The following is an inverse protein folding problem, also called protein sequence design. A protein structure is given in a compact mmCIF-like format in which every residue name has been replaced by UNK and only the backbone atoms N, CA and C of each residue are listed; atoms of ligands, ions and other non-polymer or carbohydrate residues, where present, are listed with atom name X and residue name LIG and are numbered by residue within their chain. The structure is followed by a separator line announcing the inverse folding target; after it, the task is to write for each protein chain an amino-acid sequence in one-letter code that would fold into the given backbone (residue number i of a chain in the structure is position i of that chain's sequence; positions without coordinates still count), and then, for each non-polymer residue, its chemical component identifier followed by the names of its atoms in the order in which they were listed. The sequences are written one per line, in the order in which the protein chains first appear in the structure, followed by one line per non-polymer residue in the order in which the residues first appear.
data_IF_247798334211
#
_entry.id   IF_247798334211
#
_cell.length_a   1.000
_cell.length_b   1.000
_cell.length_c   1.000
_cell.angle_alpha   90.00
_cell.angle_beta   90.00
_cell.angle_gamma   90.00
#
_symmetry.space_group_name_H-M   'P 1'
#
loop_
_entity.id
_entity.type
_entity.pdbx_description
1 polymer ?
#
# COMPACT_ATOMS: atom_id res chain seq x y z
N UNK A 1 9.93 -47.17 14.82
CA UNK A 1 11.36 -45.81 15.01
C UNK A 1 10.31 -44.56 14.58
N UNK A 2 9.98 -43.31 15.49
CA UNK A 2 9.50 -42.41 14.90
C UNK A 2 10.21 -41.48 14.71
N UNK A 3 10.84 -40.73 13.61
CA UNK A 3 11.67 -39.57 13.24
C UNK A 3 10.74 -38.79 13.34
N UNK A 4 10.69 -38.13 14.65
CA UNK A 4 10.21 -36.98 15.44
C UNK A 4 10.27 -35.90 14.74
N UNK A 5 9.28 -35.13 14.06
CA UNK A 5 9.22 -33.96 13.15
C UNK A 5 9.61 -32.81 13.94
N UNK A 6 11.27 -32.72 13.63
CA UNK A 6 11.72 -31.66 14.07
C UNK A 6 11.53 -30.32 13.72
N UNK A 7 10.49 -29.98 13.90
CA UNK A 7 9.82 -28.18 13.81
C UNK A 7 10.78 -27.33 13.71
N UNK A 8 10.97 -26.75 12.28
CA UNK A 8 12.49 -25.67 12.57
C UNK A 8 11.68 -24.45 13.39
N UNK A 9 12.49 -24.19 14.16
CA UNK A 9 12.13 -23.27 15.20
C UNK A 9 12.67 -21.74 14.98
N UNK A 10 12.14 -20.69 13.76
CA UNK A 10 13.02 -19.69 13.13
C UNK A 10 13.50 -19.05 14.31
N UNK A 11 12.07 -18.47 15.42
CA UNK A 11 12.05 -17.72 16.07
C UNK A 11 13.20 -17.91 17.19
N UNK A 12 13.71 -19.06 17.54
CA UNK A 12 15.16 -19.62 18.29
C UNK A 12 16.26 -19.14 17.19
N UNK A 13 16.14 -19.16 16.82
CA UNK A 13 17.83 -18.87 16.19
C UNK A 13 18.15 -17.41 16.52
N UNK A 14 19.85 -17.20 16.45
CA UNK A 14 20.34 -16.41 16.68
C UNK A 14 19.78 -14.79 15.77
N UNK A 15 19.92 -13.88 16.23
CA UNK A 15 19.24 -12.67 15.33
C UNK A 15 20.25 -12.64 13.79
N UNK A 16 21.46 -13.06 13.63
CA UNK A 16 21.99 -12.66 12.41
C UNK A 16 21.58 -13.98 11.61
N UNK A 17 21.55 -15.49 12.03
CA UNK A 17 21.24 -16.42 11.64
C UNK A 17 19.54 -16.39 11.17
N UNK A 18 18.86 -16.23 11.75
CA UNK A 18 17.24 -15.52 11.34
C UNK A 18 17.18 -14.50 10.27
N UNK A 19 17.80 -13.70 10.79
CA UNK A 19 17.96 -12.43 9.61
C UNK A 19 18.27 -12.79 8.12
N UNK A 20 19.35 -13.20 8.12
CA UNK A 20 19.80 -14.17 6.83
C UNK A 20 18.63 -14.98 6.06
N UNK A 21 18.42 -15.85 6.69
CA UNK A 21 17.16 -16.91 6.12
C UNK A 21 16.04 -16.52 6.05
N UNK A 22 15.34 -15.33 7.17
CA UNK A 22 14.38 -14.56 6.49
C UNK A 22 14.29 -13.65 4.99
N UNK A 23 15.74 -13.18 5.00
CA UNK A 23 15.80 -12.65 3.50
C UNK A 23 16.10 -13.11 2.74
N UNK A 24 16.25 -14.72 2.46
CA UNK A 24 15.80 -15.40 1.25
C UNK A 24 14.22 -15.85 1.05
N UNK A 25 13.69 -15.09 1.72
CA UNK A 25 12.04 -15.69 1.41
C UNK A 25 11.54 -14.70 0.86
N UNK A 26 10.39 -14.85 -0.34
CA UNK A 26 10.33 -14.20 -1.58
C UNK A 26 9.34 -13.06 -0.43
N UNK A 27 8.99 -11.86 -0.90
CA UNK A 27 8.20 -10.98 0.18
C UNK A 27 6.96 -11.17 0.33
N UNK A 28 6.21 -11.93 -0.04
CA UNK A 28 4.84 -12.25 -0.08
C UNK A 28 4.69 -13.89 1.58
N UNK A 29 5.70 -14.36 1.53
CA UNK A 29 6.16 -15.26 2.39
C UNK A 29 6.38 -14.19 3.95
N UNK A 30 7.06 -12.98 3.38
CA UNK A 30 7.26 -12.44 4.71
C UNK A 30 6.39 -11.41 4.90
N UNK A 31 5.34 -11.26 3.86
CA UNK A 31 4.30 -10.75 4.57
C UNK A 31 3.14 -11.34 5.22
N UNK A 32 3.37 -12.90 4.88
CA UNK A 32 2.55 -13.49 5.44
C UNK A 32 2.94 -14.18 6.87
N UNK A 33 4.34 -13.84 7.18
CA UNK A 33 5.10 -14.29 8.04
C UNK A 33 4.86 -13.12 9.00
N UNK A 34 4.71 -11.87 8.56
CA UNK A 34 4.51 -10.66 9.85
C UNK A 34 2.77 -10.83 10.11
N UNK A 35 1.81 -11.13 9.62
CA UNK A 35 0.63 -11.28 10.05
C UNK A 35 0.25 -12.62 11.23
N UNK A 36 1.61 -13.63 11.43
CA UNK A 36 1.42 -14.20 12.43
C UNK A 36 1.85 -14.09 13.96
N UNK A 37 2.22 -12.81 14.26
CA UNK A 37 2.71 -11.87 15.36
C UNK A 37 3.13 -10.31 15.37
N UNK A 38 3.07 -9.72 16.12
CA UNK A 38 3.47 -8.31 16.14
C UNK A 38 4.83 -8.78 16.41
N UNK A 39 5.50 -9.98 17.24
CA UNK A 39 7.05 -10.22 16.77
C UNK A 39 7.81 -10.54 15.95
N UNK A 40 6.88 -11.33 14.88
CA UNK A 40 6.96 -11.63 13.22
C UNK A 40 7.05 -10.35 12.13
N UNK A 41 6.46 -8.99 12.60
CA UNK A 41 5.89 -8.15 12.13
C UNK A 41 7.44 -6.89 12.20
N UNK A 42 7.93 -6.96 13.53
CA UNK A 42 8.91 -6.58 14.18
C UNK A 42 9.75 -7.06 12.90
N UNK A 43 10.17 -8.48 13.41
CA UNK A 43 11.36 -9.28 12.36
C UNK A 43 11.18 -8.29 11.18
N UNK A 44 10.48 -8.85 10.50
CA UNK A 44 10.43 -8.61 9.07
C UNK A 44 10.60 -7.16 8.43
N UNK A 45 10.13 -5.95 9.45
CA UNK A 45 10.47 -4.64 9.38
C UNK A 45 12.20 -4.34 9.80
N UNK A 46 12.60 -5.35 10.49
CA UNK A 46 13.93 -4.94 11.03
C UNK A 46 14.99 -5.45 9.43
N UNK A 47 14.18 -6.11 8.80
CA UNK A 47 15.12 -6.49 7.43
C UNK A 47 15.69 -5.21 6.50
N UNK A 48 14.95 -4.20 6.33
CA UNK A 48 14.92 -3.04 6.10
C UNK A 48 14.82 -3.05 4.49
N UNK A 49 13.60 -4.36 4.49
CA UNK A 49 13.33 -4.24 2.54
C UNK A 49 12.44 -2.76 2.44
N UNK A 50 13.04 -2.38 1.08
CA UNK A 50 12.40 -1.43 0.83
C UNK A 50 11.42 -1.53 -0.41
N UNK A 51 9.80 -1.04 -0.81
CA UNK A 51 9.32 -1.15 -1.65
C UNK A 51 9.81 0.45 -2.42
N UNK A 52 9.71 -0.34 -3.71
CA UNK A 52 10.42 0.87 -5.41
C UNK A 52 8.48 1.67 -5.25
N UNK A 53 7.40 0.91 -4.79
CA UNK A 53 6.44 1.90 -4.74
C UNK A 53 5.29 1.32 -4.10
N UNK A 54 3.98 1.97 -3.21
CA UNK A 54 2.34 1.04 -2.63
C UNK A 54 1.88 1.89 -3.54
N UNK A 55 0.69 1.35 -4.21
CA UNK A 55 -0.28 1.77 -4.67
C UNK A 55 -1.75 1.29 -3.98
N UNK A 56 -2.53 2.37 -4.09
CA UNK A 56 -3.90 1.75 -3.72
C UNK A 56 -4.88 2.49 -4.40
N UNK A 57 -5.41 1.66 -4.84
CA UNK A 57 -7.04 1.96 -6.17
C UNK A 57 -7.93 1.69 -5.64
N UNK A 58 -8.87 2.56 -5.66
CA UNK A 58 -10.20 2.57 -4.86
C UNK A 58 -11.32 3.24 -6.26
N UNK A 59 -11.77 2.56 -7.21
CA UNK A 59 -12.63 2.86 -7.82
C UNK A 59 -13.91 2.03 -8.05
N UNK A 60 -14.87 2.35 -9.25
CA UNK A 60 -15.45 1.55 -9.69
C UNK A 60 -15.21 -0.16 -9.91
N UNK A 61 -15.68 -1.22 -9.18
CA UNK A 61 -15.22 -2.45 -10.06
C UNK A 61 -13.53 -2.79 -9.19
N UNK A 62 -13.21 -2.29 -8.94
CA UNK A 62 -11.43 -2.45 -8.65
C UNK A 62 -11.36 -1.93 -6.95
N UNK A 63 -11.10 -2.81 -5.95
CA UNK A 63 -10.49 -1.92 -4.42
C UNK A 63 -9.28 -2.65 -4.42
N UNK A 64 -8.12 -2.31 -4.32
CA UNK A 64 -6.65 -3.17 -4.13
C UNK A 64 -5.46 -2.16 -3.48
N UNK A 65 -5.04 -3.16 -3.09
CA UNK A 65 -3.12 -2.08 -2.31
C UNK A 65 -2.74 -3.29 -2.99
N UNK A 66 -1.73 -2.53 -3.66
CA UNK A 66 -0.16 -3.24 -4.35
C UNK A 66 1.11 -2.50 -3.74
N UNK A 67 2.42 -3.23 -4.14
CA UNK A 67 3.45 -3.30 -2.96
C UNK A 67 4.28 -3.93 -4.07
N UNK A 68 5.05 -2.84 -5.04
CA UNK A 68 6.16 -2.88 -6.06
C UNK A 68 7.40 -2.97 -5.44
N UNK A 69 8.09 -3.96 -5.62
CA UNK A 69 10.10 -4.02 -5.37
C UNK A 69 10.58 -3.99 -6.31
N UNK A 70 11.59 -3.32 -6.62
CA UNK A 70 12.67 -3.38 -7.58
C UNK A 70 13.24 -4.62 -7.64
N UNK A 71 12.95 -5.30 -8.75
CA UNK A 71 13.84 -6.99 -9.20
C UNK A 71 15.06 -6.46 -8.72
N UNK A 72 15.49 -7.16 -7.88
CA UNK A 72 16.82 -7.54 -7.71
C UNK A 72 17.58 -8.45 -9.15
N UNK A 73 18.65 -7.88 -9.63
CA UNK A 73 19.33 -9.27 -10.57
C UNK A 73 20.13 -10.07 -9.41
N UNK A 74 19.34 -11.75 -10.10
CA UNK A 74 19.65 -12.42 -8.48
C UNK A 74 18.55 -13.22 -7.95
N UNK A 75 18.00 -13.18 -7.92
CA UNK A 75 16.32 -13.51 -7.07
C UNK A 75 15.87 -13.90 -8.58
N UNK A 76 16.27 -15.54 -8.55
CA UNK A 76 15.19 -15.86 -9.61
C UNK A 76 14.18 -17.00 -8.59
N UNK A 77 12.88 -16.14 -8.06
CA UNK A 77 11.89 -16.98 -7.29
C UNK A 77 10.68 -17.24 -8.26
N UNK A 78 11.08 -18.30 -9.22
CA UNK A 78 9.51 -19.32 -9.88
C UNK A 78 9.12 -20.02 -9.24
N UNK A 79 8.08 -19.04 -8.45
CA UNK A 79 6.43 -19.98 -7.73
C UNK A 79 5.42 -19.35 -9.03
N UNK A 80 5.13 -20.49 -10.10
CA UNK A 80 3.73 -20.30 -10.28
C UNK A 80 3.15 -21.08 -9.67
N UNK A 81 1.76 -20.03 -9.19
CA UNK A 81 0.30 -20.76 -9.11
C UNK A 81 -0.47 -20.55 -9.88
N UNK A 82 -0.74 -21.66 -10.54
CA UNK A 82 -2.34 -21.79 -11.36
C UNK A 82 -3.15 -20.39 -11.01
N UNK A 83 -3.25 -19.06 -11.72
CA UNK A 83 -4.72 -18.63 -11.39
C UNK A 83 -4.29 -16.70 -12.22
N UNK A 84 -5.14 -16.05 -12.36
CA UNK A 84 -4.95 -15.04 -13.34
C UNK A 84 -4.12 -14.19 -12.83
N UNK A 85 -3.49 -14.19 -11.68
CA UNK A 85 -3.21 -13.16 -10.72
C UNK A 85 -1.75 -13.10 -10.88
N UNK A 86 -0.98 -11.88 -11.61
CA UNK A 86 0.04 -11.28 -11.23
C UNK A 86 0.12 -11.41 -9.18
N UNK A 87 1.43 -11.32 -9.22
CA UNK A 87 2.17 -12.08 -8.25
C UNK A 87 2.47 -10.88 -7.13
N UNK A 88 2.02 -9.89 -7.56
CA UNK A 88 2.14 -8.28 -6.58
C UNK A 88 1.07 -7.47 -5.83
N UNK A 89 -0.11 -8.52 -5.95
CA UNK A 89 -1.79 -7.61 -6.05
C UNK A 89 -2.51 -8.13 -4.60
N UNK A 90 -2.88 -7.47 -3.53
CA UNK A 90 -3.36 -7.85 -2.51
C UNK A 90 -4.80 -7.56 -2.57
N UNK A 91 -5.68 -8.37 -2.97
CA UNK A 91 -7.34 -8.34 -2.62
C UNK A 91 -7.99 -8.53 -1.53
N UNK A 92 -8.50 -7.01 -0.61
CA UNK A 92 -9.13 -7.52 0.39
C UNK A 92 -10.59 -7.00 0.01
N UNK A 93 -11.08 -7.88 0.41
CA UNK A 93 -13.02 -7.54 0.48
C UNK A 93 -13.21 -7.61 1.62
N UNK A 94 -13.42 -6.13 2.17
CA UNK A 94 -13.60 -5.56 3.39
C UNK A 94 -15.30 -5.02 3.53
N UNK A 95 -15.74 -5.58 4.25
CA UNK A 95 -16.95 -4.66 4.75
C UNK A 95 -17.52 -3.01 4.66
N UNK A 96 -16.37 -2.54 5.08
CA UNK A 96 -16.25 -0.93 4.93
C UNK A 96 -14.53 -0.95 3.90
N UNK A 97 -14.75 -0.82 2.70
CA UNK A 97 -13.55 -0.86 1.59
C UNK A 97 -12.50 -0.04 2.81
N UNK A 98 -13.07 0.98 3.05
CA UNK A 98 -11.99 2.17 3.08
C UNK A 98 -10.99 2.11 5.03
N UNK A 99 -11.85 1.47 5.67
CA UNK A 99 -10.91 0.97 6.94
C UNK A 99 -9.90 -0.14 6.42
N UNK A 100 -10.40 -1.55 5.89
CA UNK A 100 -9.62 -2.13 5.17
C UNK A 100 -8.38 -1.95 4.82
N UNK A 101 -8.64 -1.04 3.67
CA UNK A 101 -7.60 -0.76 2.79
C UNK A 101 -6.56 0.26 3.42
N UNK A 102 -7.28 1.18 4.17
CA UNK A 102 -6.26 1.80 5.50
C UNK A 102 -5.28 0.87 6.66
N UNK A 103 -5.90 -0.41 7.28
CA UNK A 103 -5.31 -1.27 7.54
C UNK A 103 -4.59 -2.18 6.87
N UNK A 104 -4.75 -1.98 5.42
CA UNK A 104 -3.64 -3.37 4.83
C UNK A 104 -3.12 -1.98 4.31
N UNK A 105 -2.85 -1.11 3.65
CA UNK A 105 -1.86 -0.66 3.95
C UNK A 105 -0.62 0.11 4.89
N UNK A 106 -1.59 0.56 5.74
CA UNK A 106 -0.56 0.65 6.89
C UNK A 106 0.15 -0.38 7.61
N UNK A 107 -0.27 -1.39 7.62
CA UNK A 107 0.49 -2.75 7.62
C UNK A 107 1.55 -2.57 6.59
N UNK A 108 1.44 -2.83 5.40
CA UNK A 108 2.39 -3.10 4.27
C UNK A 108 3.58 -1.86 4.61
N UNK A 109 3.19 -0.34 4.66
CA UNK A 109 4.47 0.63 4.81
C UNK A 109 4.77 0.63 6.14
N UNK A 110 4.18 -0.23 7.17
CA UNK A 110 4.90 -0.28 7.82
C UNK A 110 6.53 -1.68 8.08
N UNK A 111 6.18 -2.43 7.61
CA UNK A 111 6.69 -3.47 6.90
C UNK A 111 8.08 -3.12 5.91
N UNK A 112 7.32 -2.47 4.73
CA UNK A 112 8.17 -2.06 3.48
C UNK A 112 7.98 -0.52 3.08
N UNK A 113 9.17 -0.21 3.42
CA UNK A 113 9.18 1.62 3.30
C UNK A 113 9.12 2.04 1.87
N UNK A 114 8.40 2.43 1.55
CA UNK A 114 7.91 3.16 -0.16
C UNK A 114 7.23 4.02 -0.26
N UNK A 115 7.28 4.74 -1.52
CA UNK A 115 6.31 6.12 -1.69
C UNK A 115 5.00 5.40 -2.20
N UNK A 116 4.14 6.36 -1.15
CA UNK A 116 2.62 5.76 -1.41
C UNK A 116 2.24 6.43 -2.82
N UNK A 117 1.37 6.00 -4.24
CA UNK A 117 0.50 6.36 -4.95
C UNK A 117 -1.09 5.65 -4.62
N UNK A 118 -1.98 6.90 -4.73
CA UNK A 118 -3.40 6.67 -4.72
C UNK A 118 -4.35 6.90 -5.68
N UNK A 119 -4.88 6.13 -6.04
CA UNK A 119 -6.21 6.34 -7.20
C UNK A 119 -7.40 6.18 -6.39
N UNK A 120 -8.18 7.10 -6.19
CA UNK A 120 -9.55 7.24 -6.05
C UNK A 120 -10.96 7.71 -6.97
N UNK A 121 -12.29 7.16 -6.52
CA UNK A 121 -13.26 7.24 -7.22
C UNK A 121 -14.02 7.95 -5.86
N UNK A 122 -14.32 9.39 -5.63
CA UNK A 122 -14.79 9.52 -4.39
C UNK A 122 -16.52 9.26 -4.42
N UNK A 123 -16.86 9.26 -5.30
CA UNK A 123 -18.46 9.16 -5.09
C UNK A 123 -18.70 7.32 -4.73
N UNK A 124 -18.08 6.64 -4.75
CA UNK A 124 -18.22 5.24 -3.95
C UNK A 124 -17.81 4.81 -2.75
N UNK A 125 -17.21 6.04 -2.16
CA UNK A 125 -16.35 5.81 -1.22
C UNK A 125 -17.64 6.48 -0.25
N UNK A 126 -17.83 6.12 1.24
CA UNK A 126 -18.59 6.73 1.99
C UNK A 126 -18.05 7.19 3.30
N UNK A 127 -16.55 6.93 4.14
CA UNK A 127 -15.77 7.42 5.11
C UNK A 127 -14.11 7.83 4.77
N UNK A 128 -14.38 8.75 3.78
CA UNK A 128 -12.60 9.16 3.40
C UNK A 128 -12.22 9.55 4.40
N UNK A 129 -13.03 10.22 5.44
CA UNK A 129 -12.12 10.91 6.63
C UNK A 129 -11.71 9.75 7.65
N UNK A 130 -12.26 8.98 7.90
CA UNK A 130 -11.61 7.73 8.23
C UNK A 130 -10.72 7.18 7.25
N UNK A 131 -10.39 7.17 6.58
CA UNK A 131 -9.11 6.28 5.79
C UNK A 131 -8.15 7.30 5.71
N UNK A 132 -8.16 8.87 5.97
CA UNK A 132 -7.22 9.54 5.91
C UNK A 132 -6.88 10.12 7.36
N UNK A 133 -7.69 9.41 8.02
CA UNK A 133 -7.04 10.08 9.28
C UNK A 133 -5.63 8.76 9.84
N UNK A 134 -5.53 8.20 9.64
CA UNK A 134 -4.24 7.25 10.02
C UNK A 134 -2.70 8.08 9.14
N UNK A 135 -2.14 7.82 9.86
CA UNK A 135 -0.95 8.82 9.56
C UNK A 135 -0.03 8.29 8.11
N UNK A 136 0.04 7.02 8.02
CA UNK A 136 0.51 6.33 7.06
C UNK A 136 -0.21 6.84 5.53
N UNK A 137 -1.14 7.52 5.51
CA UNK A 137 -2.08 7.64 4.82
C UNK A 137 -2.26 9.37 3.94
N UNK A 138 -1.77 10.24 5.45
CA UNK A 138 -2.00 12.11 5.25
C UNK A 138 -1.04 12.19 3.88
N UNK A 139 0.12 11.30 3.86
CA UNK A 139 1.13 11.93 3.15
C UNK A 139 1.35 10.62 1.21
N UNK A 140 1.24 11.33 0.39
CA UNK A 140 1.53 10.30 -0.73
C UNK A 140 2.59 11.13 -2.10
N UNK A 141 2.73 10.54 -3.11
CA UNK A 141 3.63 10.99 -4.52
C UNK A 141 2.76 11.38 -5.17
N UNK A 142 1.53 10.45 -5.40
CA UNK A 142 0.72 10.67 -6.63
C UNK A 142 -0.97 10.54 -6.28
N UNK A 143 -1.73 11.35 -6.38
CA UNK A 143 -2.95 11.16 -6.25
C UNK A 143 -3.88 11.65 -7.53
N UNK A 144 -4.83 10.62 -7.74
CA UNK A 144 -5.75 10.54 -8.76
C UNK A 144 -7.10 9.86 -8.69
N UNK A 145 -7.68 11.23 -8.56
CA UNK A 145 -9.22 11.35 -8.38
C UNK A 145 -9.99 11.08 -9.48
N UNK A 146 -10.45 9.90 -10.04
CA UNK A 146 -11.44 9.88 -10.84
C UNK A 146 -12.82 9.43 -10.52
N UNK A 147 -13.09 8.82 -11.47
CA UNK A 147 -14.61 8.50 -12.06
C UNK A 147 -16.24 9.70 -11.95
N UNK A 148 -17.06 9.63 -11.49
CA UNK A 148 -17.82 11.24 -11.37
C UNK A 148 -17.59 12.11 -10.88
N UNK A 149 -17.89 13.29 -11.23
CA UNK A 149 -17.69 14.97 -10.56
C UNK A 149 -17.98 14.67 -8.59
N UNK A 150 -16.13 14.99 -9.01
CA UNK A 150 -15.77 14.81 -6.90
C UNK A 150 -16.79 15.87 -6.36
N UNK A 151 -17.60 15.72 -5.26
CA UNK A 151 -18.11 16.19 -4.88
C UNK A 151 -17.35 17.63 -3.68
N UNK A 152 -17.82 18.91 -3.41
CA UNK A 152 -16.54 19.93 -2.60
C UNK A 152 -16.80 19.04 -0.96
N UNK A 153 -17.54 18.16 -1.01
CA UNK A 153 -17.36 17.76 0.69
C UNK A 153 -16.45 16.89 0.41
N UNK A 154 -15.89 15.80 -0.69
CA UNK A 154 -15.23 14.82 -0.77
C UNK A 154 -14.02 15.19 -1.07
N UNK A 155 -13.78 16.33 -1.79
CA UNK A 155 -12.34 17.21 -1.95
C UNK A 155 -11.93 17.58 -0.37
N UNK A 156 -13.05 18.44 0.37
CA UNK A 156 -12.28 18.63 1.59
C UNK A 156 -12.09 17.59 2.09
N UNK A 157 -12.27 15.98 2.37
CA UNK A 157 -12.40 15.14 3.46
C UNK A 157 -10.54 15.17 2.51
N UNK A 158 -10.14 14.73 1.66
CA UNK A 158 -9.38 14.28 1.07
C UNK A 158 -8.32 15.32 1.19
N UNK A 159 -7.96 16.55 0.61
CA UNK A 159 -7.18 17.80 1.00
C UNK A 159 -6.81 18.31 2.41
N UNK A 160 -8.01 18.00 3.51
CA UNK A 160 -7.93 18.29 4.79
C UNK A 160 -6.53 17.68 5.75
N UNK A 161 -6.79 16.45 5.46
CA UNK A 161 -5.59 15.67 6.01
C UNK A 161 -4.41 14.95 5.21
N UNK A 162 -4.83 14.86 3.71
CA UNK A 162 -3.41 14.60 2.93
C UNK A 162 -2.84 15.70 2.33
N UNK A 163 -1.51 15.06 2.37
CA UNK A 163 -0.37 15.87 1.58
C UNK A 163 -0.08 15.19 0.51
N UNK A 164 -0.12 16.20 -0.69
CA UNK A 164 0.15 15.42 -2.51
C UNK A 164 2.07 16.04 -2.30
N UNK A 165 3.10 15.16 -2.88
CA UNK A 165 4.32 15.56 -2.54
C UNK A 165 4.63 16.00 -4.45
N UNK A 166 3.91 15.33 -5.37
CA UNK A 166 4.30 15.12 -6.89
C UNK A 166 3.42 15.56 -7.65
N UNK A 167 2.48 14.75 -7.71
CA UNK A 167 1.26 15.06 -8.86
C UNK A 167 -0.35 14.80 -8.74
N UNK A 168 -1.20 15.87 -8.67
CA UNK A 168 -2.23 15.38 -8.62
C UNK A 168 -2.89 15.29 -9.83
N UNK A 169 -3.97 14.51 -10.03
CA UNK A 169 -4.81 14.51 -11.12
C UNK A 169 -5.60 14.59 -11.05
N UNK A 170 -7.12 15.17 -11.50
CA UNK A 170 -8.95 14.93 -11.85
C UNK A 170 -9.31 15.36 -12.21
N UNK A 171 -10.28 14.41 -12.89
CA UNK A 171 -10.96 13.73 -13.98
C UNK A 171 -12.12 13.41 -13.65
N UNK A 172 -13.55 13.78 -14.12
CA UNK A 172 -13.54 14.81 -15.37
C UNK A 172 -13.15 16.14 -14.33
N UNK A 173 -12.99 17.23 -15.07
CA UNK A 173 -12.93 18.64 -14.81
C UNK A 173 -13.87 18.64 -13.64
N UNK A 174 -13.93 18.97 -12.61
CA UNK A 174 -14.92 19.57 -12.01
C UNK A 174 -15.85 20.55 -12.12
N UNK A 175 -16.29 21.17 -12.15
CA UNK A 175 -17.24 22.66 -12.59
C UNK A 175 -17.61 23.30 -11.29
N UNK A 176 -17.09 22.81 -10.06
CA UNK A 176 -17.08 23.58 -8.28
C UNK A 176 -15.34 24.29 -8.60
N UNK A 177 -15.12 25.17 -8.21
CA UNK A 177 -14.05 26.09 -8.11
C UNK A 177 -13.69 25.64 -6.26
N UNK A 178 -13.00 24.67 -6.53
CA UNK A 178 -12.30 24.31 -4.75
C UNK A 178 -10.83 24.40 -4.95
N UNK A 179 -10.70 25.33 -4.03
CA UNK A 179 -9.13 25.70 -3.42
C UNK A 179 -8.44 25.15 -3.16
N UNK A 180 -7.31 24.25 -3.42
CA UNK A 180 -6.59 22.97 -3.21
C UNK A 180 -5.28 23.86 -2.02
N UNK A 181 -5.31 24.13 -1.01
CA UNK A 181 -4.51 25.01 -0.30
C UNK A 181 -3.27 24.53 -0.34
N UNK A 182 -3.11 23.57 -0.61
CA UNK A 182 -1.61 22.91 -0.42
C UNK A 182 -0.99 22.47 -2.01
N UNK A 183 -1.51 22.79 -2.95
CA UNK A 183 -0.69 23.06 -4.10
C UNK A 183 0.03 24.05 -4.41
N UNK A 184 1.38 24.04 -4.39
CA UNK A 184 2.75 24.69 -4.82
C UNK A 184 2.50 24.94 -6.28
N UNK A 185 2.11 25.26 -7.35
CA UNK A 185 2.41 25.24 -8.62
C UNK A 185 3.64 26.15 -8.70
N UNK A 186 4.15 24.95 -9.17
CA UNK A 186 5.25 25.75 -10.56
C UNK A 186 4.62 25.75 -12.02
N UNK A 187 3.61 26.42 -12.18
CA UNK A 187 3.30 26.63 -13.41
C UNK A 187 4.20 26.30 -14.67
N UNK A 188 4.08 25.59 -15.51
CA UNK A 188 4.43 25.51 -16.91
C UNK A 188 3.22 25.81 -17.62
N UNK A 189 2.82 26.77 -18.09
CA UNK A 189 1.98 26.83 -19.06
C UNK A 189 2.94 26.74 -19.95
N UNK A 190 2.23 25.75 -21.31
CA UNK A 190 2.38 25.36 -22.27
C UNK A 190 0.82 24.93 -23.36
N UNK A 191 0.74 25.66 -24.17
CA UNK A 191 0.91 26.86 -24.85
C UNK A 191 -0.46 27.03 -25.91
#
# INVERSE_FOLDING_TARGET
MAEENRKFKLIQLPIVARQKLMKMMDNVDLFELSLCSIRMARYVRALRIEAERHNITLTKGQSSVSVHFRKQPGAICERYRNGPLSLNEYYCDYANIEAGTAAVSKHFQYLFNGPLNIVICPSILRNLDEMFSEPELQKCQTMEICGSEATSKALRSIFRNMRIEKKLVVRPRTNQDYVIEQVWWKSKSTG
#
